data_IF_379790043303
#
_entry.id   IF_379790043303
#
_cell.length_a   1.000
_cell.length_b   1.000
_cell.length_c   1.000
_cell.angle_alpha   90.00
_cell.angle_beta   90.00
_cell.angle_gamma   90.00
#
_symmetry.space_group_name_H-M   'P 1'
#
loop_
_entity.id
_entity.type
_entity.pdbx_description
1 polymer ?
#
# COMPACT_ATOMS: atom_id res chain seq x y z
N UNK A 1 16.83 -2.22 2.27
CA UNK A 1 16.23 -1.57 1.33
C UNK A 1 15.89 -0.40 2.23
N UNK A 2 15.45 1.03 1.52
CA UNK A 2 15.02 2.39 1.57
C UNK A 2 13.30 2.32 1.48
N UNK A 3 12.83 2.66 2.46
CA UNK A 3 11.11 3.03 2.58
C UNK A 3 10.84 4.35 2.54
N UNK A 4 10.58 4.91 1.58
CA UNK A 4 9.89 6.55 1.58
C UNK A 4 8.79 6.80 1.81
N UNK A 5 7.85 7.02 2.68
CA UNK A 5 6.47 7.75 2.15
C UNK A 5 6.30 8.97 1.47
N UNK A 6 4.97 8.15 0.99
CA UNK A 6 4.11 9.72 0.16
C UNK A 6 3.02 9.80 1.07
N UNK A 7 2.25 10.95 0.33
CA UNK A 7 1.09 10.92 0.68
C UNK A 7 -0.13 10.28 1.23
N UNK A 8 -0.93 10.30 2.07
CA UNK A 8 -1.79 9.02 2.10
C UNK A 8 -1.29 7.41 2.19
N UNK A 9 -1.62 6.46 0.87
CA UNK A 9 -1.53 5.74 0.94
C UNK A 9 0.33 5.12 0.38
N UNK A 10 0.52 6.19 -0.52
CA UNK A 10 1.62 6.11 -1.55
C UNK A 10 3.18 5.95 -1.21
N UNK A 11 3.97 4.76 -0.98
CA UNK A 11 4.80 4.05 -0.81
C UNK A 11 5.38 4.03 -1.40
N UNK A 12 7.20 4.62 -1.90
CA UNK A 12 8.30 4.17 -2.48
C UNK A 12 9.30 3.55 -1.90
N UNK A 13 10.00 2.80 -2.25
CA UNK A 13 10.60 1.59 -2.20
C UNK A 13 11.72 1.10 -2.75
N UNK A 14 13.42 1.02 -2.51
CA UNK A 14 14.41 1.85 -3.45
C UNK A 14 15.54 0.49 -2.48
N UNK A 15 15.54 -0.26 -3.15
CA UNK A 15 16.59 -1.22 -3.09
C UNK A 15 17.63 -1.05 -5.11
N UNK A 16 19.15 -2.03 -4.41
CA UNK A 16 19.88 -2.12 -5.70
C UNK A 16 19.66 -0.88 -6.78
N UNK A 17 19.61 0.05 -6.78
CA UNK A 17 19.09 1.25 -7.62
C UNK A 17 18.08 1.28 -8.49
N UNK A 18 16.60 0.43 -8.03
CA UNK A 18 15.64 -0.03 -8.76
C UNK A 18 15.10 0.21 -7.58
N UNK A 19 13.40 0.72 -7.76
CA UNK A 19 12.60 1.49 -7.58
C UNK A 19 10.61 0.64 -7.77
N UNK A 20 10.64 0.47 -6.47
CA UNK A 20 8.84 -0.06 -6.86
C UNK A 20 7.98 1.44 -5.88
N UNK A 21 7.43 1.35 -6.45
CA UNK A 21 5.73 2.39 -6.26
C UNK A 21 4.59 1.93 -5.68
N UNK A 22 4.11 1.93 -4.87
CA UNK A 22 2.77 1.32 -4.24
C UNK A 22 1.94 2.15 -4.20
N UNK A 23 0.44 2.08 -4.91
CA UNK A 23 -0.48 2.98 -4.32
C UNK A 23 -0.59 4.85 -4.68
N UNK A 24 0.34 5.06 -5.88
CA UNK A 24 0.08 6.36 -5.83
C UNK A 24 -1.03 6.96 -6.75
N UNK A 25 -2.20 7.03 -5.33
CA UNK A 25 -3.30 7.13 -5.81
C UNK A 25 -3.58 9.10 -5.64
N UNK A 26 -4.26 9.58 -5.86
CA UNK A 26 -4.92 11.04 -6.11
C UNK A 26 -4.77 12.22 -4.80
N UNK A 27 -4.10 10.97 -3.69
CA UNK A 27 -4.06 11.90 -2.52
C UNK A 27 -2.32 11.87 -2.57
N UNK A 28 -1.94 11.38 -3.45
CA UNK A 28 -0.23 11.24 -3.05
C UNK A 28 0.24 12.58 -4.26
N UNK A 29 1.28 12.54 -3.68
CA UNK A 29 2.43 13.46 -4.80
C UNK A 29 1.51 13.77 -6.24
N UNK A 30 1.44 14.58 -7.25
CA UNK A 30 1.05 14.55 -8.43
C UNK A 30 2.31 13.66 -9.40
N UNK A 31 3.70 13.63 -8.54
CA UNK A 31 5.37 13.27 -9.23
C UNK A 31 5.08 11.88 -8.51
N UNK A 32 4.25 11.28 -8.28
CA UNK A 32 4.72 10.24 -6.44
C UNK A 32 5.22 8.87 -7.75
N UNK A 33 4.66 8.57 -8.70
CA UNK A 33 4.89 7.36 -9.12
C UNK A 33 5.78 7.35 -10.55
N UNK A 34 6.45 8.82 -10.77
CA UNK A 34 7.80 9.02 -11.40
C UNK A 34 9.12 8.62 -11.11
N UNK A 35 9.99 8.24 -11.75
CA UNK A 35 10.89 7.37 -11.45
C UNK A 35 10.85 6.06 -10.83
N UNK A 36 9.58 5.23 -11.04
CA UNK A 36 9.35 3.96 -10.82
C UNK A 36 9.55 3.07 -12.03
N UNK A 37 10.39 1.48 -11.34
CA UNK A 37 10.72 0.85 -12.32
C UNK A 37 9.33 -0.67 -12.44
N UNK A 38 8.74 -0.41 -11.53
CA UNK A 38 7.42 -0.91 -11.11
C UNK A 38 6.28 -0.57 -10.05
N UNK A 39 5.27 -0.46 -10.49
CA UNK A 39 4.50 0.31 -9.74
C UNK A 39 2.94 -0.47 -9.58
N UNK A 40 2.95 -0.90 -7.90
CA UNK A 40 1.92 -1.79 -7.43
C UNK A 40 0.87 -0.94 -7.15
N UNK A 41 -0.63 -1.34 -7.37
CA UNK A 41 -1.82 -0.72 -6.89
C UNK A 41 -2.88 -2.15 -6.13
N UNK A 42 -3.43 -1.52 -5.17
CA UNK A 42 -3.74 -2.73 -4.11
C UNK A 42 -5.36 -2.42 -4.78
N UNK A 43 -6.17 -1.70 -5.31
CA UNK A 43 -7.36 -1.50 -5.57
C UNK A 43 -7.70 -0.78 -6.24
N UNK A 44 -9.26 -0.21 -6.95
CA UNK A 44 -9.67 0.34 -7.63
C UNK A 44 -10.08 2.33 -7.13
N UNK A 45 -10.16 2.20 -5.86
CA UNK A 45 -10.32 3.50 -5.33
C UNK A 45 -9.06 5.02 -5.32
N UNK A 46 -10.16 5.93 -5.67
CA UNK A 46 -9.26 6.89 -6.19
C UNK A 46 -7.89 7.58 -5.08
N UNK A 47 -8.31 7.14 -3.76
CA UNK A 47 -6.88 7.33 -2.99
C UNK A 47 -5.96 6.60 -3.20
N UNK A 48 -5.92 5.56 -3.57
CA UNK A 48 -5.03 4.44 -3.75
C UNK A 48 -4.70 4.30 -5.62
N UNK A 49 -5.62 4.28 -6.21
CA UNK A 49 -5.34 4.85 -7.87
C UNK A 49 -5.82 5.78 -8.50
N UNK A 50 -4.39 6.39 -9.43
CA UNK A 50 -4.70 7.82 -10.18
C UNK A 50 -3.97 7.83 -11.98
N UNK A 51 -4.66 7.29 -12.59
CA UNK A 51 -4.21 7.10 -14.34
C UNK A 51 -3.41 8.04 -14.40
N UNK A 52 -3.61 9.68 -13.92
CA UNK A 52 -2.77 10.63 -14.37
C UNK A 52 -1.89 10.46 -13.67
N UNK A 53 -1.34 10.00 -12.49
CA UNK A 53 0.43 9.46 -11.98
C UNK A 53 0.70 8.26 -12.81
N UNK A 54 -0.42 6.95 -12.90
CA UNK A 54 0.60 6.00 -13.39
C UNK A 54 0.97 6.41 -15.22
N UNK A 55 0.21 7.44 -16.23
CA UNK A 55 0.59 7.68 -16.84
C UNK A 55 1.75 8.67 -17.23
N UNK A 56 1.85 9.44 -16.28
CA UNK A 56 2.73 10.39 -16.15
C UNK A 56 4.09 9.17 -15.98
N UNK A 57 4.45 8.51 -15.02
CA UNK A 57 5.32 6.97 -14.57
C UNK A 57 5.71 6.45 -16.09
N UNK A 58 4.81 5.88 -16.46
CA UNK A 58 4.78 5.30 -18.09
C UNK A 58 5.47 6.15 -19.02
N UNK A 59 5.06 7.37 -19.19
CA UNK A 59 5.98 8.15 -20.05
C UNK A 59 7.32 8.41 -19.23
N UNK A 60 7.39 8.83 -18.56
CA UNK A 60 8.99 8.95 -18.03
C UNK A 60 9.92 7.74 -18.54
N UNK A 61 9.09 6.59 -18.01
CA UNK A 61 9.65 5.02 -18.01
C UNK A 61 9.08 4.18 -18.86
N UNK A 62 9.61 4.22 -20.01
CA UNK A 62 8.80 3.21 -20.97
C UNK A 62 8.79 1.87 -20.34
N UNK A 63 9.98 1.05 -19.84
CA UNK A 63 10.42 0.14 -19.62
C UNK A 63 9.48 -0.24 -18.04
N UNK A 64 8.36 0.98 -17.41
CA UNK A 64 7.87 0.34 -16.42
C UNK A 64 6.92 -0.18 -16.04
N UNK A 65 6.33 -1.71 -15.46
CA UNK A 65 5.05 -1.84 -15.45
C UNK A 65 4.55 -1.89 -14.24
N UNK A 66 3.13 -1.95 -14.71
CA UNK A 66 1.92 -2.59 -13.54
C UNK A 66 1.42 -3.11 -12.64
N UNK A 67 1.37 -3.82 -11.80
CA UNK A 67 1.06 -4.94 -11.53
C UNK A 67 -0.06 -4.64 -10.32
N UNK A 68 -1.59 -5.41 -10.86
CA UNK A 68 -2.65 -5.17 -9.84
C UNK A 68 -3.89 -6.02 -10.22
N UNK A 69 -5.03 -5.74 -9.35
CA UNK A 69 -6.12 -6.86 -9.67
C UNK A 69 -7.20 -6.01 -10.46
N UNK A 70 -8.11 -6.96 -10.81
CA UNK A 70 -8.45 -7.11 -12.34
C UNK A 70 -9.41 -5.97 -12.32
N UNK A 71 -9.83 -5.69 -11.97
CA UNK A 71 -10.92 -3.92 -11.93
C UNK A 71 -10.28 -2.98 -11.90
N UNK A 72 -8.88 -2.77 -11.88
CA UNK A 72 -8.16 -1.68 -11.95
C UNK A 72 -7.27 -2.22 -13.70
N UNK A 73 -6.86 -3.35 -13.71
CA UNK A 73 -6.14 -3.39 -15.17
C UNK A 73 -7.34 -3.78 -16.62
N UNK A 74 -8.44 -4.26 -16.14
CA UNK A 74 -9.05 -3.85 -17.08
C UNK A 74 -9.66 -2.27 -17.87
N UNK A 75 -9.21 -1.19 -16.46
CA UNK A 75 -9.26 0.10 -16.97
C UNK A 75 -7.86 0.61 -17.82
N UNK A 76 -6.61 0.05 -17.07
CA UNK A 76 -5.49 0.56 -17.70
C UNK A 76 -4.68 -0.67 -19.14
N UNK A 77 -5.34 -1.98 -19.53
CA UNK A 77 -4.34 -2.61 -20.14
C UNK A 77 -4.64 -2.12 -21.59
N UNK A 78 -6.07 -1.51 -22.18
CA UNK A 78 -6.16 -0.69 -23.68
C UNK A 78 -4.99 0.39 -23.94
N UNK A 79 -4.67 1.02 -22.73
CA UNK A 79 -4.03 2.46 -23.21
C UNK A 79 -2.42 1.97 -22.85
N UNK A 80 -1.98 0.91 -22.16
CA UNK A 80 -0.40 0.63 -21.80
C UNK A 80 -0.38 -0.81 -22.15
N UNK A 81 -0.14 -1.04 -23.34
CA UNK A 81 -0.25 -2.71 -23.87
C UNK A 81 0.75 -3.02 -23.16
N UNK A 82 0.72 -4.19 -22.99
CA UNK A 82 2.08 -4.99 -22.67
C UNK A 82 2.98 -4.65 -21.20
N UNK A 83 1.96 -3.83 -20.68
CA UNK A 83 2.56 -3.04 -19.71
C UNK A 83 1.76 -3.21 -18.09
N UNK A 84 0.31 -4.00 -17.90
CA UNK A 84 -0.50 -4.21 -17.02
C UNK A 84 -0.48 -5.71 -16.86
N UNK A 85 0.07 -6.50 -15.61
CA UNK A 85 -0.65 -7.56 -15.04
C UNK A 85 -1.33 -7.25 -13.93
N UNK A 86 -2.32 -8.46 -14.22
CA UNK A 86 -3.44 -8.62 -13.33
C UNK A 86 -2.47 -9.71 -12.78
N UNK A 87 -2.98 -9.12 -11.57
CA UNK A 87 -2.47 -10.48 -10.21
C UNK A 87 -3.77 -10.35 -9.19
N UNK A 88 -3.82 -11.84 -8.22
CA UNK A 88 -4.46 -12.26 -7.27
C UNK A 88 -3.94 -12.49 -6.12
N UNK A 89 -5.00 -13.22 -5.47
CA UNK A 89 -4.71 -13.74 -4.26
C UNK A 89 -3.94 -14.79 -4.43
N UNK A 90 -2.51 -15.41 -3.91
CA UNK A 90 -1.66 -16.37 -3.90
C UNK A 90 -0.86 -16.38 -5.33
N UNK A 91 -0.88 -15.39 -5.98
CA UNK A 91 0.65 -14.83 -6.89
C UNK A 91 1.67 -14.59 -6.30
N UNK A 92 2.25 -14.70 -7.09
CA UNK A 92 4.05 -14.40 -6.57
C UNK A 92 4.71 -14.02 -7.44
N UNK A 93 5.63 -12.99 -7.94
CA UNK A 93 6.33 -12.82 -9.18
C UNK A 93 7.24 -11.56 -8.61
N UNK A 94 8.16 -11.36 -9.77
CA UNK A 94 9.64 -10.30 -9.39
C UNK A 94 8.84 -8.99 -10.36
N UNK A 95 9.20 -8.09 -9.70
CA UNK A 95 8.66 -6.74 -10.26
C UNK A 95 9.85 -5.62 -10.30
N UNK A 96 11.22 -5.45 -10.93
CA UNK A 96 11.76 -4.36 -10.28
C UNK A 96 12.96 -4.56 -9.51
N UNK A 97 13.27 -6.25 -9.73
CA UNK A 97 14.05 -6.75 -8.46
C UNK A 97 13.73 -7.09 -6.87
N UNK A 98 12.34 -7.09 -7.28
CA UNK A 98 11.65 -7.30 -5.56
C UNK A 98 10.87 -8.30 -5.81
N UNK A 99 11.00 -9.25 -4.60
CA UNK A 99 10.04 -10.34 -4.50
C UNK A 99 8.57 -10.24 -4.17
N UNK A 100 7.47 -10.09 -4.70
CA UNK A 100 6.27 -9.89 -4.08
C UNK A 100 5.36 -11.28 -4.01
N UNK A 101 4.27 -11.10 -2.95
CA UNK A 101 3.41 -12.13 -2.80
C UNK A 101 2.46 -11.11 -2.67
N UNK A 102 1.24 -12.03 -3.65
CA UNK A 102 -0.09 -11.16 -3.26
C UNK A 102 -1.34 -12.05 -2.10
N UNK A 103 -1.78 -11.18 -0.91
CA UNK A 103 -2.60 -11.57 -0.10
C UNK A 103 -3.92 -10.94 0.41
N UNK A 104 -4.86 -11.26 0.28
CA UNK A 104 -6.17 -10.98 0.32
C UNK A 104 -6.72 -11.36 -1.05
N UNK A 105 -8.24 -11.09 -1.03
CA UNK A 105 -9.35 -10.90 -2.35
C UNK A 105 -10.04 -9.70 -2.07
N UNK A 106 -10.26 -8.98 -0.87
CA UNK A 106 -11.44 -8.07 -0.77
C UNK A 106 -11.01 -6.97 0.19
N UNK A 107 -11.51 -6.07 -0.16
CA UNK A 107 -11.40 -4.14 1.05
C UNK A 107 -12.01 -4.80 2.40
N UNK A 108 -12.01 -4.52 3.56
CA UNK A 108 -12.38 -3.62 4.27
C UNK A 108 -14.20 -3.60 4.37
N UNK A 109 -15.26 -4.06 5.34
CA UNK A 109 -16.35 -3.74 5.02
C UNK A 109 -16.43 -2.07 5.30
N UNK A 110 -17.07 -1.23 4.11
CA UNK A 110 -17.52 -0.23 4.08
C UNK A 110 -18.85 -0.02 5.00
N UNK A 111 -19.92 -0.65 4.44
CA UNK A 111 -20.91 -0.37 4.80
C UNK A 111 -22.02 -2.40 4.30
N UNK A 112 -22.51 -2.87 5.21
CA UNK A 112 -23.53 -4.07 5.17
C UNK A 112 -24.21 -3.96 3.64
N UNK A 113 -24.79 -3.08 3.07
CA UNK A 113 -25.69 -2.37 2.29
C UNK A 113 -24.66 -2.38 1.05
N UNK A 114 -23.24 -2.33 1.10
CA UNK A 114 -22.25 -2.21 -0.27
C UNK A 114 -22.10 -2.94 -0.77
N UNK A 115 -21.61 -3.79 -1.97
CA UNK A 115 -20.89 -4.87 -2.36
C UNK A 115 -19.80 -4.91 -2.09
N UNK A 116 -19.02 -5.47 -1.26
CA UNK A 116 -17.73 -5.49 -1.25
C UNK A 116 -16.54 -5.13 -2.33
N UNK A 117 -15.92 -3.79 -2.16
CA UNK A 117 -14.80 -4.34 -3.14
C UNK A 117 -13.55 -4.87 -3.12
N UNK A 118 -12.98 -5.30 -4.36
CA UNK A 118 -11.82 -6.11 -4.30
C UNK A 118 -10.87 -5.25 -3.82
N UNK A 119 -10.09 -5.94 -3.26
CA UNK A 119 -8.72 -5.48 -2.82
C UNK A 119 -7.62 -6.28 -2.52
N UNK A 120 -5.94 -6.21 -2.64
CA UNK A 120 -5.29 -7.04 -2.67
C UNK A 120 -4.28 -6.05 -1.95
N UNK A 121 -3.27 -7.40 -1.11
CA UNK A 121 -2.56 -6.43 -0.16
C UNK A 121 -0.61 -7.33 -0.96
N UNK A 122 0.17 -6.57 -0.75
CA UNK A 122 1.23 -6.83 -1.21
C UNK A 122 2.31 -7.40 -0.61
N UNK A 123 2.69 -8.35 -0.21
CA UNK A 123 3.95 -8.66 0.89
C UNK A 123 5.30 -8.65 0.27
N UNK A 124 6.26 -8.21 -0.02
CA UNK A 124 7.70 -8.03 -0.62
C UNK A 124 8.45 -8.58 0.15
N UNK A 125 9.76 -8.61 -0.60
CA UNK A 125 11.23 -9.41 0.25
C UNK A 125 10.95 -10.19 1.15
N UNK A 126 10.32 -11.16 1.44
CA UNK A 126 9.96 -12.96 2.14
C UNK A 126 9.10 -11.97 3.62
N UNK A 127 8.53 -10.98 3.55
CA UNK A 127 7.89 -9.91 4.91
C UNK A 127 8.45 -8.64 4.80
N UNK A 128 9.43 -8.37 4.69
CA UNK A 128 10.43 -7.03 4.64
C UNK A 128 9.25 -6.29 4.66
N UNK A 129 8.26 -6.06 3.77
CA UNK A 129 7.04 -5.27 4.20
C UNK A 129 5.82 -5.56 3.66
N UNK A 130 4.82 -5.33 4.21
CA UNK A 130 3.30 -5.72 3.89
C UNK A 130 2.67 -4.22 3.73
N UNK A 131 2.22 -4.41 2.25
CA UNK A 131 1.38 -3.28 2.19
C UNK A 131 -0.21 -3.79 2.01
N UNK A 132 -1.28 -3.91 2.98
CA UNK A 132 -2.73 -4.20 2.63
C UNK A 132 -3.43 -3.50 2.00
N UNK A 133 -3.29 -2.56 1.66
CA UNK A 133 -4.39 -1.64 1.04
C UNK A 133 -5.38 -1.74 2.10
N UNK A 134 -6.72 -1.06 1.66
CA UNK A 134 -7.76 -0.66 2.42
C UNK A 134 -8.08 -2.22 3.07
N UNK A 135 -7.38 -2.76 3.96
CA UNK A 135 -7.63 -3.97 4.33
C UNK A 135 -6.97 -4.62 5.42
N UNK A 136 -7.89 -5.73 6.38
CA UNK A 136 -7.35 -5.98 7.63
C UNK A 136 -6.71 -7.24 7.31
N UNK A 137 -6.50 -7.63 5.71
CA UNK A 137 -6.06 -8.86 5.18
C UNK A 137 -4.66 -9.48 6.43
N UNK A 138 -4.80 -10.69 6.82
CA UNK A 138 -3.33 -11.28 7.60
C UNK A 138 -2.91 -11.97 6.58
N UNK A 139 -1.44 -11.91 6.55
CA UNK A 139 -0.49 -12.61 5.60
C UNK A 139 -0.64 -14.45 6.48
N UNK A 140 0.09 -15.01 5.94
CA UNK A 140 0.18 -16.27 6.34
C UNK A 140 1.79 -16.74 6.64
N UNK A 141 2.58 -15.38 6.26
CA UNK A 141 3.90 -15.21 6.65
C UNK A 141 4.38 -14.14 7.62
N UNK A 142 5.69 -14.12 8.22
CA UNK A 142 6.05 -13.26 9.16
C UNK A 142 6.17 -11.89 8.83
N UNK A 143 5.74 -10.69 9.22
CA UNK A 143 5.83 -9.63 8.39
C UNK A 143 6.84 -8.35 9.76
N UNK A 144 7.96 -7.87 9.23
CA UNK A 144 8.78 -7.12 9.58
C UNK A 144 8.18 -5.75 10.03
N UNK A 145 8.15 -5.23 8.69
CA UNK A 145 7.08 -3.76 8.48
C UNK A 145 6.06 -3.95 7.82
N UNK A 146 4.69 -3.17 8.95
CA UNK A 146 3.31 -3.46 9.05
C UNK A 146 3.27 -2.23 8.41
N UNK A 147 2.68 -1.49 7.32
CA UNK A 147 2.07 -0.01 5.94
C UNK A 147 0.44 -0.44 6.91
N UNK A 148 0.13 0.39 7.74
CA UNK A 148 -1.14 0.27 8.56
C UNK A 148 -1.79 1.74 8.14
N UNK A 149 -3.26 0.73 7.70
CA UNK A 149 -4.35 1.75 7.15
C UNK A 149 -4.56 2.12 8.79
N UNK A 150 -4.74 3.17 9.09
CA UNK A 150 -4.43 3.80 10.38
C UNK A 150 -6.07 4.47 10.65
N UNK A 151 -6.70 5.31 9.52
CA UNK A 151 -8.14 5.86 9.74
C UNK A 151 -9.29 5.67 8.53
N UNK A 152 -10.14 5.13 8.36
CA UNK A 152 -10.16 5.51 7.06
C UNK A 152 -12.35 5.65 7.51
N UNK A 153 -13.04 6.09 7.10
CA UNK A 153 -14.65 6.17 7.28
C UNK A 153 -15.21 4.80 7.62
N UNK A 154 -14.73 4.02 7.36
CA UNK A 154 -14.95 2.83 7.52
C UNK A 154 -14.35 1.57 8.44
N UNK A 155 -13.15 2.55 9.44
CA UNK A 155 -12.50 1.51 10.06
C UNK A 155 -12.75 2.26 11.53
N UNK A 156 -12.68 1.61 12.53
CA UNK A 156 -12.54 2.01 13.84
C UNK A 156 -11.28 1.70 14.29
N UNK A 157 -10.88 2.74 15.20
CA UNK A 157 -9.21 2.54 16.09
C UNK A 157 -9.08 0.86 16.18
N UNK A 158 -9.90 0.82 17.67
CA UNK A 158 -10.47 -0.75 17.79
C UNK A 158 -9.80 -1.96 16.86
N UNK A 159 -10.16 -1.82 15.68
CA UNK A 159 -10.02 -3.39 14.72
C UNK A 159 -8.52 -2.72 14.27
N UNK A 160 -8.00 -1.39 14.05
CA UNK A 160 -6.36 -1.67 13.73
C UNK A 160 -5.89 -2.00 14.64
N UNK A 161 -5.82 -1.46 16.08
CA UNK A 161 -5.38 -2.59 17.26
C UNK A 161 -5.08 -3.88 17.08
N UNK A 162 -6.29 -4.34 17.07
CA UNK A 162 -6.69 -6.07 16.78
C UNK A 162 -5.79 -6.56 15.53
N UNK A 163 -5.79 -5.86 14.77
CA UNK A 163 -5.26 -5.66 13.39
C UNK A 163 -3.48 -6.03 14.06
N UNK A 164 -2.84 -5.26 14.08
CA UNK A 164 -1.67 -5.51 14.65
C UNK A 164 -1.30 -6.48 15.72
N UNK A 165 -1.95 -6.38 16.27
CA UNK A 165 -1.97 -7.65 17.32
C UNK A 165 -2.21 -9.60 16.70
N UNK A 166 -3.19 -9.21 15.76
CA UNK A 166 -3.00 -10.84 15.01
C UNK A 166 -1.75 -10.56 13.82
N UNK A 167 -1.51 -9.79 12.86
CA UNK A 167 -0.31 -9.68 12.36
C UNK A 167 1.35 -9.77 12.98
N UNK A 168 1.44 -9.26 14.14
CA UNK A 168 2.01 -9.35 15.04
C UNK A 168 3.50 -9.02 14.14
N UNK A 169 4.05 -7.49 13.57
CA UNK A 169 4.88 -7.42 12.71
C UNK A 169 5.88 -6.27 13.93
N UNK A 170 6.86 -6.41 13.45
CA UNK A 170 8.30 -6.29 14.27
C UNK A 170 8.08 -4.35 14.55
N UNK A 171 7.57 -3.86 13.45
CA UNK A 171 6.91 -2.59 13.44
C UNK A 171 6.11 -1.94 12.35
N UNK A 172 5.15 -1.67 12.46
CA UNK A 172 3.89 -0.97 11.94
C UNK A 172 4.89 0.97 11.79
N UNK A 173 4.17 1.36 9.97
CA UNK A 173 4.18 2.44 9.59
C UNK A 173 2.82 3.17 9.34
N UNK A 174 2.47 4.08 9.95
CA UNK A 174 1.17 4.53 9.05
C UNK A 174 0.92 4.81 7.81
N UNK A 175 -0.45 4.33 7.25
CA UNK A 175 -0.40 4.80 5.69
C UNK A 175 -2.18 5.03 5.90
N UNK A 176 -2.66 5.91 4.61
CA UNK A 176 -4.14 6.10 4.87
C UNK A 176 -4.41 7.06 5.94
N UNK A 177 -3.75 8.32 6.06
CA UNK A 177 -3.36 8.74 7.26
C UNK A 177 -3.81 10.55 6.85
N UNK A 178 -4.11 11.08 5.67
CA UNK A 178 -4.37 11.89 4.98
C UNK A 178 -5.62 12.80 5.59
N UNK A 179 -6.34 12.08 5.78
CA UNK A 179 -8.18 12.31 6.36
C UNK A 179 -8.07 12.68 7.88
N UNK A 180 -6.58 12.39 8.94
CA UNK A 180 -6.46 12.75 10.23
C UNK A 180 -5.32 14.12 10.63
N UNK A 181 -6.13 14.82 11.12
CA UNK A 181 -5.54 16.24 11.38
C UNK A 181 -4.86 16.20 12.69
N UNK A 182 -3.68 17.10 13.20
CA UNK A 182 -2.70 16.85 13.74
C UNK A 182 -3.52 17.11 15.64
N UNK A 183 -4.38 17.43 15.51
CA UNK A 183 -5.49 17.32 16.62
C UNK A 183 -5.96 16.02 17.31
N UNK A 184 -6.06 15.03 15.94
CA UNK A 184 -6.31 14.04 16.41
C UNK A 184 -5.55 13.16 16.03
N UNK A 185 -4.19 13.25 15.76
CA UNK A 185 -3.26 12.28 15.57
C UNK A 185 -2.82 11.81 16.89
N UNK A 186 -2.53 12.80 18.16
CA UNK A 186 -1.84 11.63 19.07
C UNK A 186 -2.72 11.08 19.47
N UNK A 187 -4.01 10.52 19.53
CA UNK A 187 -5.28 9.61 20.05
C UNK A 187 -5.00 8.60 19.22
N UNK A 188 -4.50 8.20 18.17
CA UNK A 188 -4.08 6.89 17.03
C UNK A 188 -2.40 6.61 17.45
N UNK A 189 -1.89 7.73 17.45
CA UNK A 189 -0.24 7.20 18.32
C UNK A 189 -0.22 6.27 19.68
N UNK A 190 -0.79 6.72 20.64
CA UNK A 190 -1.00 6.53 22.16
C UNK A 190 -2.08 5.35 21.95
N UNK A 191 -2.70 4.90 21.21
CA UNK A 191 -3.62 3.94 21.65
C UNK A 191 -3.47 2.94 21.17
N UNK A 192 -2.85 2.98 19.67
CA UNK A 192 -2.07 1.91 18.61
C UNK A 192 -0.54 1.31 19.54
N UNK A 193 -0.02 2.41 19.96
CA UNK A 193 1.31 2.27 20.60
C UNK A 193 1.40 1.60 21.79
N UNK A 194 0.46 1.76 22.40
CA UNK A 194 0.20 1.26 23.72
C UNK A 194 -0.32 -0.21 23.33
N UNK A 195 -1.12 -0.53 22.70
CA UNK A 195 -2.14 -1.45 22.87
C UNK A 195 -1.97 -2.19 21.45
N UNK A 196 -1.16 -2.00 20.50
CA UNK A 196 -0.86 -2.82 19.16
C UNK A 196 0.09 -4.06 19.43
N UNK A 197 0.96 -4.05 20.66
CA UNK A 197 2.14 -4.72 20.78
C UNK A 197 3.07 -5.36 19.63
N UNK A 198 3.68 -3.60 19.21
CA UNK A 198 4.58 -3.56 17.71
C UNK A 198 5.01 -2.10 18.20
N UNK A 199 6.17 -2.38 17.61
CA UNK A 199 6.58 -0.83 17.72
C UNK A 199 6.02 0.08 16.64
N UNK A 200 5.09 1.35 16.62
CA UNK A 200 4.45 1.70 16.28
C UNK A 200 5.09 3.40 15.78
N UNK A 201 5.20 3.79 14.32
CA UNK A 201 5.67 4.66 14.20
C UNK A 201 5.91 5.64 13.22
N UNK A 202 5.30 6.78 12.66
CA UNK A 202 5.15 7.70 11.57
C UNK A 202 6.44 8.51 10.75
N UNK A 203 5.95 7.73 9.17
CA UNK A 203 6.67 8.96 8.61
C UNK A 203 6.09 10.15 8.16
N UNK A 204 6.27 11.39 7.93
CA UNK A 204 5.74 12.02 7.57
C UNK A 204 6.05 12.22 5.97
N UNK A 205 5.08 12.59 4.57
CA UNK A 205 4.86 12.76 3.56
C UNK A 205 6.61 13.62 2.91
N UNK A 206 7.52 12.53 2.05
CA UNK A 206 9.08 12.91 2.26
C UNK A 206 9.96 12.62 3.17
N UNK A 207 9.61 11.88 4.44
CA UNK A 207 10.22 11.23 5.32
C UNK A 207 10.60 9.70 4.29
N UNK A 208 11.90 9.30 4.85
CA UNK A 208 12.46 8.04 4.62
C UNK A 208 13.21 7.30 6.01
N UNK A 209 12.87 6.22 5.90
CA UNK A 209 13.70 5.02 6.73
C UNK A 209 14.29 3.55 5.98
N UNK A 210 15.46 3.56 6.57
CA UNK A 210 16.01 2.20 5.98
C UNK A 210 15.42 0.88 6.49
N UNK A 211 15.06 0.09 5.97
CA UNK A 211 14.37 -1.25 6.60
C UNK A 211 15.55 -2.23 6.04
#
# INVERSE_FOLDING_TARGET
MQLTKKSHACVRLEKDGRTLVLDPGVFSEADAAVGADAILITHEHPDHFSEAHLRAALEANPEAGIWTLRAVAEQLAAAFPGRVHTVGHGDTFSAAGFDVQVHGELHAVIHPDLPRITNVGYLIDDGRVFHPGDALTVPDQAVETLMLPVMAPWSKISEVIDYVREVKPARAYDIHDALLTDLARPIYDNQIGALGGAEHGRLAPGESTSL
#
